data_IF_687377480633
#
_entry.id   IF_687377480633
#
_cell.length_a   1.000
_cell.length_b   1.000
_cell.length_c   1.000
_cell.angle_alpha   90.00
_cell.angle_beta   90.00
_cell.angle_gamma   90.00
#
_symmetry.space_group_name_H-M   'P 1'
#
loop_
_entity.id
_entity.type
_entity.pdbx_description
1 polymer ?
#
# COMPACT_ATOMS: atom_id res chain seq x y z
N UNK A 1 -6.96 -26.29 5.84
CA UNK A 1 -8.30 -25.31 6.13
C UNK A 1 -9.12 -25.45 4.63
N UNK A 2 -10.15 -25.36 4.38
CA UNK A 2 -10.75 -24.95 2.91
C UNK A 2 -10.61 -22.98 2.77
N UNK A 3 -11.23 -22.64 4.04
CA UNK A 3 -11.19 -20.89 4.07
C UNK A 3 -10.67 -20.39 5.37
N UNK A 4 -10.02 -19.48 4.97
CA UNK A 4 -10.14 -18.73 6.45
C UNK A 4 -9.93 -17.41 5.88
N UNK A 5 -10.88 -16.90 6.80
CA UNK A 5 -11.11 -15.22 6.82
C UNK A 5 -10.34 -14.72 8.66
N UNK A 6 -9.33 -13.62 7.89
CA UNK A 6 -8.60 -13.25 9.37
C UNK A 6 -7.92 -11.48 9.07
N UNK A 7 -7.91 -10.46 10.20
CA UNK A 7 -7.44 -9.34 10.48
C UNK A 7 -6.55 -9.81 11.54
N UNK A 8 -5.15 -10.11 11.31
CA UNK A 8 -4.38 -9.88 12.64
C UNK A 8 -3.90 -8.90 12.91
N UNK A 9 -3.26 -8.84 14.33
CA UNK A 9 -3.02 -7.22 15.08
C UNK A 9 -1.75 -6.76 13.73
N UNK A 10 -1.54 -5.67 13.25
CA UNK A 10 -0.21 -5.68 12.42
C UNK A 10 0.95 -5.44 13.32
N UNK A 11 1.38 -5.06 14.50
CA UNK A 11 2.14 -4.51 15.54
C UNK A 11 1.84 -5.57 16.37
N UNK A 12 2.77 -5.89 17.58
CA UNK A 12 2.72 -6.43 18.38
C UNK A 12 4.04 -6.97 19.36
N UNK A 13 4.50 -6.72 20.33
CA UNK A 13 5.37 -6.99 21.25
C UNK A 13 5.99 -8.43 21.08
N UNK A 14 6.42 -9.21 20.44
CA UNK A 14 6.73 -10.52 20.29
C UNK A 14 7.97 -11.20 20.61
N UNK A 15 8.69 -10.10 21.44
CA UNK A 15 10.24 -10.30 21.56
C UNK A 15 10.52 -11.24 22.56
N UNK A 16 9.68 -11.60 23.46
CA UNK A 16 10.12 -12.90 24.09
C UNK A 16 10.07 -14.47 23.54
N UNK A 17 9.09 -13.83 22.75
CA UNK A 17 8.61 -15.51 21.41
C UNK A 17 9.73 -15.64 20.35
N UNK A 18 10.04 -14.53 20.31
CA UNK A 18 10.64 -14.55 18.65
C UNK A 18 11.65 -15.52 18.18
N UNK A 19 12.66 -15.90 18.89
CA UNK A 19 13.24 -16.79 18.64
C UNK A 19 13.40 -18.39 18.85
N UNK A 20 11.57 -18.26 19.96
CA UNK A 20 11.23 -19.48 20.16
C UNK A 20 10.68 -19.93 18.53
N UNK A 21 10.13 -18.86 18.13
CA UNK A 21 9.36 -19.29 16.35
C UNK A 21 10.27 -19.82 15.62
N UNK A 22 11.07 -18.59 15.54
CA UNK A 22 12.62 -19.30 14.54
C UNK A 22 13.10 -20.69 14.46
N UNK A 23 13.37 -20.96 16.40
CA UNK A 23 13.66 -22.49 16.11
C UNK A 23 13.07 -23.65 16.46
N UNK A 24 11.15 -23.26 15.42
CA UNK A 24 10.20 -24.42 15.96
C UNK A 24 10.75 -25.70 14.95
N UNK A 25 10.17 -26.58 15.28
CA UNK A 25 10.27 -27.57 14.41
C UNK A 25 10.09 -27.25 13.18
N UNK A 26 10.19 -27.75 11.44
CA UNK A 26 9.40 -27.15 10.42
C UNK A 26 9.12 -25.40 10.66
N UNK A 27 10.06 -24.51 11.02
CA UNK A 27 9.71 -23.26 11.18
C UNK A 27 10.05 -22.54 9.73
N UNK A 28 11.32 -23.08 9.16
CA UNK A 28 11.78 -22.98 7.93
C UNK A 28 10.99 -23.36 6.91
N UNK A 29 9.67 -24.26 6.87
CA UNK A 29 8.68 -24.10 6.01
C UNK A 29 7.84 -23.48 6.39
N UNK A 30 7.15 -23.62 7.16
CA UNK A 30 6.03 -22.37 7.95
C UNK A 30 6.28 -20.92 7.75
N UNK A 31 7.55 -20.30 7.92
CA UNK A 31 8.19 -19.19 8.02
C UNK A 31 8.82 -18.62 6.94
N UNK A 32 8.92 -19.37 5.86
CA UNK A 32 9.91 -19.27 4.65
C UNK A 32 10.27 -17.98 4.10
N UNK A 33 9.80 -16.95 4.49
CA UNK A 33 10.38 -15.67 4.59
C UNK A 33 11.00 -15.04 5.55
N UNK A 34 10.88 -15.98 6.47
CA UNK A 34 11.42 -15.58 7.68
C UNK A 34 11.00 -14.82 8.68
N UNK A 35 11.38 -14.45 10.18
CA UNK A 35 10.73 -14.34 11.10
C UNK A 35 11.31 -12.53 11.21
N UNK A 36 10.19 -11.44 11.48
CA UNK A 36 10.52 -9.97 11.41
C UNK A 36 12.35 -10.32 12.68
N UNK A 37 12.85 -9.66 12.66
CA UNK A 37 13.94 -9.10 13.66
C UNK A 37 13.52 -7.75 15.13
N UNK A 38 14.13 -8.11 15.84
CA UNK A 38 13.23 -7.37 16.82
C UNK A 38 14.11 -5.57 16.99
N UNK A 39 13.21 -4.94 17.15
CA UNK A 39 13.67 -3.60 17.23
C UNK A 39 14.41 -3.01 18.15
N UNK A 40 15.57 -1.92 17.49
CA UNK A 40 16.22 -1.99 18.77
C UNK A 40 15.25 -0.96 20.13
N UNK A 41 14.33 0.21 19.89
CA UNK A 41 13.92 0.91 20.63
C UNK A 41 12.14 0.73 20.67
N UNK A 42 11.81 0.40 19.73
CA UNK A 42 10.32 -0.02 19.88
C UNK A 42 9.52 -1.00 19.55
N UNK A 43 10.19 -2.51 20.39
CA UNK A 43 9.76 -3.84 20.51
C UNK A 43 8.29 -4.03 19.92
N UNK A 44 7.27 -3.41 20.77
CA UNK A 44 5.73 -2.79 20.22
C UNK A 44 5.69 -2.61 18.56
N UNK A 45 6.53 -2.41 17.72
CA UNK A 45 6.64 -1.75 16.31
C UNK A 45 6.78 -3.11 15.53
N UNK A 46 6.99 -4.33 16.29
CA UNK A 46 7.43 -5.74 15.91
C UNK A 46 6.45 -6.35 14.65
N UNK A 47 5.94 -6.49 12.69
CA UNK A 47 5.20 -6.57 12.55
C UNK A 47 5.18 -8.01 12.21
N UNK A 48 4.36 -8.58 13.56
CA UNK A 48 3.16 -9.89 13.31
C UNK A 48 2.34 -10.16 12.31
N UNK A 49 1.97 -9.73 11.85
CA UNK A 49 1.04 -9.97 10.68
C UNK A 49 2.14 -10.87 9.42
N UNK A 50 3.28 -10.33 9.72
CA UNK A 50 3.82 -11.00 8.50
C UNK A 50 4.36 -12.92 9.00
N UNK A 51 4.40 -13.23 10.37
CA UNK A 51 3.89 -14.58 10.48
C UNK A 51 2.65 -14.84 10.54
N UNK A 52 1.50 -14.28 10.64
CA UNK A 52 0.13 -14.84 10.51
C UNK A 52 0.21 -15.03 8.63
N UNK A 53 0.22 -13.79 7.69
CA UNK A 53 0.45 -14.51 6.61
C UNK A 53 0.85 -15.53 6.09
N UNK A 54 2.42 -15.85 6.88
CA UNK A 54 2.90 -17.65 6.50
C UNK A 54 2.35 -18.58 7.29
N UNK A 55 1.91 -18.36 8.55
CA UNK A 55 0.90 -19.32 8.63
C UNK A 55 -0.42 -19.60 8.03
N UNK A 56 -1.00 -18.79 7.54
CA UNK A 56 -2.12 -19.00 6.80
C UNK A 56 -1.79 -19.86 5.53
N UNK A 57 -0.81 -19.20 4.71
CA UNK A 57 -0.64 -19.87 3.47
C UNK A 57 -0.27 -21.47 4.15
N UNK A 58 0.64 -21.78 4.99
CA UNK A 58 0.50 -23.04 5.29
C UNK A 58 0.04 -23.97 6.05
N UNK A 59 -1.21 -23.18 6.22
CA UNK A 59 -2.13 -24.09 7.26
C UNK A 59 -3.29 -24.42 5.63
N UNK A 60 -3.71 -23.84 4.83
CA UNK A 60 -4.94 -23.86 3.86
C UNK A 60 -4.24 -25.18 3.27
N UNK A 61 -5.48 -26.08 3.08
CA UNK A 61 -5.26 -27.10 1.88
C UNK A 61 -4.49 -26.75 0.41
N UNK A 62 -4.38 -27.31 -0.47
CA UNK A 62 -3.95 -27.29 -2.13
C UNK A 62 -5.18 -26.76 -2.63
N UNK A 63 -6.37 -26.27 -2.25
CA UNK A 63 -7.71 -25.91 -2.62
C UNK A 63 -8.16 -24.89 -1.74
N UNK A 64 -7.05 -24.94 -0.72
CA UNK A 64 -8.03 -23.78 0.02
C UNK A 64 -7.82 -21.83 -0.36
N UNK A 65 -8.87 -21.78 0.09
CA UNK A 65 -8.81 -20.06 -0.29
C UNK A 65 -8.60 -19.50 1.36
N UNK A 66 -8.08 -18.15 1.60
CA UNK A 66 -8.22 -17.07 2.47
C UNK A 66 -8.26 -15.80 1.64
N UNK A 67 -8.96 -14.90 2.86
CA UNK A 67 -9.20 -13.27 2.21
C UNK A 67 -8.43 -12.41 4.39
N UNK A 68 -7.62 -12.12 4.20
CA UNK A 68 -6.60 -11.03 5.23
C UNK A 68 -6.39 -9.97 5.14
N UNK A 69 -6.61 -9.32 6.08
CA UNK A 69 -6.57 -7.75 6.23
C UNK A 69 -5.33 -7.62 6.47
N UNK A 70 -4.15 -6.85 5.99
CA UNK A 70 -3.22 -6.20 5.97
C UNK A 70 -2.65 -4.69 5.51
N UNK A 71 -1.42 -4.28 6.53
CA UNK A 71 -1.36 -2.80 6.02
C UNK A 71 -1.31 -2.91 4.81
N UNK A 72 -1.55 -1.44 4.13
CA UNK A 72 -0.93 -1.17 2.48
C UNK A 72 0.30 -1.44 2.50
N UNK A 73 1.05 -1.33 3.25
CA UNK A 73 2.68 -0.94 3.35
C UNK A 73 3.17 -2.34 2.62
N UNK A 74 2.19 -3.52 3.27
CA UNK A 74 2.50 -4.91 2.60
C UNK A 74 2.70 -5.23 1.41
N UNK A 75 1.38 -4.39 0.56
CA UNK A 75 1.47 -4.91 -1.06
C UNK A 75 2.54 -3.43 -1.86
N UNK A 76 3.44 -2.82 -1.00
CA UNK A 76 3.89 -2.18 -2.08
C UNK A 76 5.48 -2.57 -1.43
N UNK A 77 5.84 -2.69 -0.17
CA UNK A 77 6.97 -2.94 0.26
C UNK A 77 7.94 -2.92 -1.31
N UNK A 78 9.12 -2.99 -0.92
CA UNK A 78 10.17 -3.64 -2.32
C UNK A 78 11.64 -4.05 -1.62
N UNK A 79 11.23 -4.44 -0.55
CA UNK A 79 12.31 -5.92 -0.11
C UNK A 79 11.67 -6.36 1.13
N UNK A 80 12.78 -7.10 1.99
CA UNK A 80 12.05 -7.56 3.54
C UNK A 80 11.54 -8.75 3.36
N UNK A 81 10.78 -9.26 4.57
CA UNK A 81 9.94 -10.58 4.55
C UNK A 81 8.41 -10.11 3.59
N UNK A 82 8.06 -9.06 3.75
CA UNK A 82 6.43 -8.55 2.86
C UNK A 82 6.96 -8.45 1.13
N UNK A 83 8.44 -8.58 1.13
CA UNK A 83 8.51 -8.89 -0.43
C UNK A 83 8.72 -10.33 -1.12
N UNK A 84 9.47 -11.37 -0.27
CA UNK A 84 9.37 -12.51 -0.05
C UNK A 84 7.70 -12.94 0.12
N UNK A 85 6.99 -12.96 0.99
CA UNK A 85 5.85 -13.40 0.78
C UNK A 85 5.28 -13.11 -0.63
N UNK A 86 5.38 -11.76 -0.83
CA UNK A 86 4.63 -11.83 -2.11
C UNK A 86 5.30 -12.22 -3.18
N UNK A 87 6.70 -12.71 -3.37
CA UNK A 87 7.39 -13.44 -4.38
C UNK A 87 6.69 -14.82 -4.52
N UNK A 88 6.64 -15.37 -3.16
CA UNK A 88 5.61 -16.99 -3.33
C UNK A 88 4.72 -16.77 -3.59
N UNK A 89 3.75 -15.91 -2.99
CA UNK A 89 2.58 -15.70 -4.01
C UNK A 89 2.39 -15.82 -5.32
N UNK A 90 3.39 -14.70 -5.93
CA UNK A 90 3.37 -14.98 -7.00
C UNK A 90 3.72 -15.92 -7.88
N UNK A 91 4.59 -16.30 -7.94
CA UNK A 91 5.68 -17.42 -8.19
C UNK A 91 5.01 -18.70 -8.51
N UNK A 92 4.20 -19.28 -6.99
CA UNK A 92 3.00 -20.14 -6.84
C UNK A 92 1.69 -20.12 -7.03
N UNK A 93 1.73 -18.80 -8.13
CA UNK A 93 0.22 -18.74 -8.71
C UNK A 93 -0.88 -18.93 -7.38
N UNK A 94 -0.91 -18.47 -6.32
CA UNK A 94 -1.65 -18.41 -5.44
C UNK A 94 -2.54 -16.70 -4.94
N UNK A 95 -2.28 -16.18 -5.68
CA UNK A 95 -2.53 -14.64 -5.24
C UNK A 95 -4.15 -14.97 -5.99
N UNK A 96 -5.06 -14.69 -5.43
CA UNK A 96 -6.63 -14.00 -6.33
C UNK A 96 -6.78 -13.21 -6.67
N UNK A 97 -5.68 -11.86 -6.04
CA UNK A 97 -6.89 -10.62 -6.34
C UNK A 97 -6.17 -9.55 -4.73
N UNK A 98 -6.50 -8.33 -4.88
CA UNK A 98 -6.17 -7.38 -3.52
C UNK A 98 -7.42 -6.82 -3.71
N UNK A 99 -7.74 -6.05 -2.60
CA UNK A 99 -8.70 -4.55 -2.50
C UNK A 99 -7.71 -3.53 -1.85
N UNK A 100 -7.42 -2.50 -2.51
CA UNK A 100 -6.81 -1.67 -1.45
C UNK A 100 -8.09 -0.66 -0.32
N UNK A 101 -8.04 -0.67 0.55
CA UNK A 101 -9.33 0.06 1.31
C UNK A 101 -9.45 1.15 1.31
N UNK A 102 -10.53 2.69 1.49
CA UNK A 102 -10.25 3.66 1.90
C UNK A 102 -9.64 4.06 3.33
N UNK A 103 -8.86 4.82 3.18
CA UNK A 103 -8.59 5.52 4.32
C UNK A 103 -9.06 5.73 5.68
N UNK A 104 -8.47 5.21 7.11
CA UNK A 104 -9.36 5.65 8.18
C UNK A 104 -10.73 4.74 8.57
N UNK A 105 -10.62 3.62 7.37
CA UNK A 105 -11.91 2.42 7.71
C UNK A 105 -11.88 2.22 8.88
N UNK A 106 -10.47 2.05 9.81
CA UNK A 106 -10.58 1.52 11.25
C UNK A 106 -10.40 2.78 12.25
N UNK A 107 -11.25 3.36 13.18
CA UNK A 107 -11.55 4.47 13.75
C UNK A 107 -10.51 4.46 14.58
N UNK A 108 -9.93 3.59 14.81
CA UNK A 108 -8.75 3.30 15.82
C UNK A 108 -7.58 4.08 15.49
N UNK A 109 -7.01 3.19 14.40
CA UNK A 109 -6.14 3.45 13.76
C UNK A 109 -5.76 4.22 12.23
N UNK A 110 -4.56 5.08 12.14
CA UNK A 110 -4.35 6.11 10.97
C UNK A 110 -3.79 5.00 9.41
N UNK A 111 -3.96 3.82 9.99
CA UNK A 111 -3.15 3.01 9.23
C UNK A 111 -3.59 2.82 7.93
N UNK A 112 -3.31 2.71 6.91
CA UNK A 112 -4.52 2.03 5.53
C UNK A 112 -4.37 0.70 5.51
N UNK A 113 -5.26 0.16 4.76
CA UNK A 113 -5.56 -1.42 4.82
C UNK A 113 -5.58 -1.83 3.31
N UNK A 114 -5.45 -3.25 3.30
CA UNK A 114 -5.68 -3.75 2.17
C UNK A 114 -6.09 -5.15 2.49
N UNK A 115 -7.24 -5.50 1.82
CA UNK A 115 -7.53 -6.88 1.79
C UNK A 115 -6.84 -7.87 0.55
N UNK A 116 -5.82 -8.85 0.90
CA UNK A 116 -5.23 -9.67 0.41
C UNK A 116 -5.97 -11.76 0.43
N UNK A 117 -6.68 -11.78 -1.33
CA UNK A 117 -7.35 -12.90 -1.68
C UNK A 117 -6.25 -13.66 -1.85
N UNK A 118 -5.93 -15.02 -1.40
CA UNK A 118 -5.42 -16.41 -1.63
C UNK A 118 -6.21 -17.50 -2.55
N UNK A 119 -5.72 -17.86 -3.01
CA UNK A 119 -6.33 -19.05 -3.53
C UNK A 119 -5.39 -20.24 -3.96
N UNK A 120 -5.07 -21.05 -3.43
CA UNK A 120 -4.03 -22.18 -3.98
C UNK A 120 -4.22 -22.78 -5.02
N UNK A 121 -5.35 -22.97 -5.42
CA UNK A 121 -5.56 -23.07 -7.09
C UNK A 121 -5.70 -22.47 -8.24
N UNK A 122 -5.13 -20.64 -7.84
CA UNK A 122 -6.04 -20.15 -8.68
C UNK A 122 -5.50 -19.89 -10.09
N UNK A 123 -5.78 -20.02 -11.29
CA UNK A 123 -5.65 -20.48 -12.63
C UNK A 123 -5.70 -19.12 -13.48
N UNK A 124 -6.76 -18.30 -13.23
CA UNK A 124 -6.86 -17.14 -13.74
C UNK A 124 -5.47 -15.71 -13.04
N UNK A 125 -6.17 -14.93 -14.00
CA UNK A 125 -5.44 -13.45 -13.80
C UNK A 125 -5.56 -13.10 -12.24
N UNK A 126 -5.23 -12.22 -11.92
CA UNK A 126 -5.50 -10.86 -10.31
C UNK A 126 -5.92 -10.04 -10.77
N UNK A 127 -6.81 -9.92 -10.15
CA UNK A 127 -7.86 -8.73 -9.64
C UNK A 127 -7.28 -7.97 -8.84
N UNK A 128 -6.48 -6.83 -9.04
CA UNK A 128 -6.03 -5.79 -7.84
C UNK A 128 -7.10 -4.76 -7.84
N UNK A 129 -7.58 -3.62 -6.72
CA UNK A 129 -8.77 -2.85 -6.83
C UNK A 129 -8.68 -2.12 -5.97
N UNK A 130 -8.02 -0.80 -6.18
CA UNK A 130 -8.20 0.96 -5.87
C UNK A 130 -9.76 1.29 -5.33
N UNK A 131 -10.03 0.67 -4.07
CA UNK A 131 -11.56 1.59 -3.22
C UNK A 131 -11.16 2.56 -2.25
N UNK A 132 -9.58 3.18 -2.28
CA UNK A 132 -8.96 4.22 -1.16
C UNK A 132 -9.63 5.33 -2.30
N UNK A 133 -10.26 5.63 -2.46
CA UNK A 133 -11.56 7.02 -2.73
C UNK A 133 -13.01 6.60 -2.44
N UNK A 134 -13.35 5.07 -2.04
CA UNK A 134 -14.51 5.35 -1.97
C UNK A 134 -14.91 5.90 0.17
N UNK A 135 -16.14 5.65 -0.36
CA UNK A 135 -16.57 6.19 0.95
C UNK A 135 -17.12 7.73 1.74
N UNK A 136 -17.56 7.66 2.66
CA UNK A 136 -18.06 9.11 3.77
C UNK A 136 -17.52 8.81 5.12
N UNK A 137 -16.59 10.10 5.18
CA UNK A 137 -16.20 10.01 6.49
C UNK A 137 -17.57 10.75 7.49
N UNK A 138 -17.51 9.69 8.67
CA UNK A 138 -18.21 10.34 9.47
C UNK A 138 -17.40 10.28 10.78
N UNK A 139 -18.02 10.99 11.68
CA UNK A 139 -17.35 11.43 12.57
C UNK A 139 -17.90 10.41 14.31
N UNK A 140 -17.24 9.81 14.86
CA UNK A 140 -17.89 8.80 16.02
C UNK A 140 -17.02 9.69 17.25
N UNK A 141 -17.59 10.23 17.95
CA UNK A 141 -16.87 11.14 19.09
C UNK A 141 -16.00 11.83 18.87
N UNK A 142 -14.54 11.57 19.55
CA UNK A 142 -13.29 12.44 18.66
C UNK A 142 -12.97 11.51 17.41
N UNK A 143 -13.13 10.58 17.58
CA UNK A 143 -12.39 10.27 15.88
C UNK A 143 -13.59 10.13 14.55
N UNK A 144 -12.59 9.84 13.56
CA UNK A 144 -13.07 10.04 12.38
C UNK A 144 -12.95 8.66 11.62
N UNK A 145 -14.04 8.17 11.33
CA UNK A 145 -14.47 6.48 10.60
C UNK A 145 -14.67 6.89 8.88
N UNK A 146 -13.85 6.40 7.75
CA UNK A 146 -14.74 6.07 6.67
C UNK A 146 -15.69 4.83 6.52
N UNK A 147 -16.72 5.38 5.79
CA UNK A 147 -17.77 4.12 6.03
C UNK A 147 -18.56 4.28 4.34
N UNK A 148 -18.17 2.93 4.52
CA UNK A 148 -18.95 2.29 2.75
C UNK A 148 -19.83 2.03 2.38
N UNK A 149 -20.69 2.87 1.65
CA UNK A 149 -22.48 2.69 1.51
C UNK A 149 -22.50 1.05 0.76
N UNK A 150 -23.65 0.46 1.29
CA UNK A 150 -23.76 -0.34 0.46
C UNK A 150 -23.96 -1.05 -1.00
N UNK A 151 -23.74 0.49 -1.53
CA UNK A 151 -24.01 0.40 -3.26
C UNK A 151 -22.32 0.76 -3.31
N UNK A 152 -21.47 1.00 -2.45
CA UNK A 152 -20.14 0.71 -2.97
C UNK A 152 -19.36 -0.47 -2.35
N UNK A 153 -19.82 -1.16 -1.68
CA UNK A 153 -19.60 -2.43 -0.97
C UNK A 153 -19.97 -3.24 -2.03
N UNK A 154 -21.39 -3.38 -2.69
CA UNK A 154 -21.34 -4.40 -3.60
C UNK A 154 -21.17 -4.09 -5.12
N UNK A 155 -20.43 -2.43 -5.48
CA UNK A 155 -19.65 -2.53 -6.78
C UNK A 155 -17.89 -3.06 -6.40
N UNK A 156 -17.51 -3.02 -5.29
CA UNK A 156 -16.11 -3.61 -5.05
C UNK A 156 -16.20 -5.29 -4.88
N UNK A 157 -17.59 -5.82 -4.71
CA UNK A 157 -17.73 -7.47 -4.47
C UNK A 157 -18.22 -7.99 -5.64
N UNK A 158 -19.01 -7.55 -6.79
CA UNK A 158 -19.23 -7.77 -7.89
C UNK A 158 -17.94 -7.26 -9.08
N UNK A 159 -17.03 -6.59 -8.81
CA UNK A 159 -15.80 -6.07 -9.74
C UNK A 159 -14.91 -7.14 -9.45
N UNK A 160 -14.69 -7.41 -7.72
CA UNK A 160 -13.70 -8.41 -7.64
C UNK A 160 -14.36 -9.76 -8.48
N UNK A 161 -15.74 -10.69 -8.02
CA UNK A 161 -16.49 -11.25 -8.48
C UNK A 161 -16.53 -11.94 -9.57
N UNK A 162 -16.12 -10.91 -10.89
CA UNK A 162 -16.38 -11.21 -12.26
C UNK A 162 -15.50 -10.59 -12.43
N UNK A 163 -14.06 -10.28 -12.21
CA UNK A 163 -12.74 -9.55 -12.26
C UNK A 163 -12.89 -8.41 -13.65
N UNK A 164 -13.66 -7.49 -13.46
CA UNK A 164 -14.35 -6.66 -13.65
C UNK A 164 -13.09 -5.60 -13.85
N UNK A 165 -12.60 -4.69 -15.46
CA UNK A 165 -11.81 -3.86 -15.49
C UNK A 165 -12.17 -2.69 -15.65
N UNK A 166 -12.53 -1.68 -14.54
CA UNK A 166 -12.93 -0.41 -14.85
C UNK A 166 -11.97 0.62 -14.39
N UNK A 167 -11.95 1.63 -15.13
CA UNK A 167 -11.25 2.60 -15.24
C UNK A 167 -10.61 3.34 -13.80
N UNK A 168 -9.96 3.18 -13.69
CA UNK A 168 -9.11 4.47 -12.06
C UNK A 168 -9.66 3.20 -10.89
N UNK A 169 -10.10 1.88 -10.96
CA UNK A 169 -10.64 1.09 -10.00
C UNK A 169 -10.02 -0.05 -9.79
N UNK A 170 -10.16 -1.05 -10.60
CA UNK A 170 -9.81 -1.90 -11.45
C UNK A 170 -8.82 -2.18 -12.17
N UNK A 171 -8.22 -3.22 -11.88
CA UNK A 171 -7.34 -3.88 -13.17
C UNK A 171 -6.92 -5.53 -13.02
N UNK A 172 -7.10 -6.05 -14.11
CA UNK A 172 -6.99 -7.55 -14.28
C UNK A 172 -5.56 -7.81 -14.81
N UNK A 173 -4.55 -8.15 -14.28
CA UNK A 173 -3.31 -8.49 -14.84
C UNK A 173 -2.38 -9.51 -14.42
N UNK A 174 -1.74 -10.30 -14.86
CA UNK A 174 -1.23 -11.37 -15.45
C UNK A 174 -0.06 -11.58 -14.08
N UNK A 175 0.26 -12.52 -13.68
CA UNK A 175 1.67 -13.36 -12.83
C UNK A 175 2.65 -12.63 -13.40
N UNK A 176 3.06 -12.91 -14.90
CA UNK A 176 3.93 -11.81 -15.42
C UNK A 176 4.76 -10.12 -15.19
N UNK A 177 3.44 -9.82 -15.50
CA UNK A 177 3.24 -8.22 -15.23
C UNK A 177 3.20 -7.80 -14.23
N UNK A 178 3.02 -8.80 -12.86
CA UNK A 178 3.10 -8.58 -11.37
C UNK A 178 5.19 -8.53 -11.32
N UNK A 179 5.19 -9.96 -11.88
CA UNK A 179 7.12 -9.97 -11.76
C UNK A 179 7.66 -8.87 -12.64
N UNK A 180 7.24 -7.95 -13.73
CA UNK A 180 7.79 -6.97 -14.35
C UNK A 180 7.75 -5.90 -13.45
N UNK A 181 6.75 -5.63 -12.99
CA UNK A 181 6.18 -4.61 -11.60
C UNK A 181 6.93 -4.66 -10.44
N UNK A 182 8.04 -5.82 -9.95
CA UNK A 182 8.91 -6.06 -8.25
C UNK A 182 7.91 -6.62 -8.00
N UNK A 183 6.90 -7.54 -8.63
CA UNK A 183 6.10 -7.98 -7.44
C UNK A 183 4.98 -7.14 -6.90
N UNK A 184 4.78 -5.92 -7.12
CA UNK A 184 3.65 -4.81 -6.45
C UNK A 184 2.30 -4.97 -6.85
N UNK A 185 1.84 -4.76 -5.76
CA UNK A 185 0.05 -5.63 -6.21
C UNK A 185 -0.66 -4.12 -5.40
N UNK A 186 -0.06 -2.97 -5.87
CA UNK A 186 -0.92 -1.42 -5.91
C UNK A 186 -1.53 -1.38 -7.04
N UNK A 187 -2.79 -1.28 -7.65
CA UNK A 187 -4.02 -1.73 -8.86
C UNK A 187 -3.13 -0.36 -9.42
N UNK A 188 -2.89 1.21 -8.66
CA UNK A 188 -1.95 2.45 -10.07
C UNK A 188 -1.49 2.46 -10.33
N UNK A 189 -0.43 0.89 -10.01
CA UNK A 189 1.06 1.13 -10.80
C UNK A 189 0.44 0.15 -12.79
N UNK A 190 -0.94 -0.20 -12.49
CA UNK A 190 -0.69 -0.64 -13.91
C UNK A 190 -2.29 -0.60 -14.28
N UNK A 191 -2.74 0.43 -13.92
CA UNK A 191 -3.64 1.44 -14.49
C UNK A 191 -2.90 2.91 -15.76
N UNK A 192 -3.68 2.81 -16.87
CA UNK A 192 -3.01 3.31 -18.02
C UNK A 192 -2.72 4.43 -17.43
N UNK A 193 -1.42 5.32 -17.95
CA UNK A 193 -1.21 6.28 -18.06
C UNK A 193 -2.15 7.27 -18.87
N UNK A 194 -2.85 8.03 -18.58
CA UNK A 194 -3.94 9.24 -19.40
C UNK A 194 -3.09 10.20 -19.38
N UNK A 195 -2.11 10.15 -20.28
CA UNK A 195 -1.37 11.41 -20.85
C UNK A 195 -2.71 12.36 -21.51
N UNK A 196 -3.36 12.96 -20.55
CA UNK A 196 -3.78 14.33 -21.31
C UNK A 196 -2.91 15.72 -21.78
N UNK A 197 -2.74 14.98 -23.00
CA UNK A 197 -2.26 16.10 -24.09
C UNK A 197 -3.62 16.97 -23.97
N UNK A 198 -3.20 18.13 -23.12
CA UNK A 198 -4.19 19.29 -23.13
C UNK A 198 -3.70 19.96 -24.70
N UNK A 199 -4.48 20.02 -25.80
CA UNK A 199 -3.77 20.84 -26.65
C UNK A 199 -4.14 22.11 -26.49
N UNK A 200 -2.84 22.52 -26.23
CA UNK A 200 -2.59 24.34 -25.93
C UNK A 200 -2.27 24.93 -27.45
N UNK A 201 -3.18 25.78 -27.67
CA UNK A 201 -2.50 26.40 -28.52
C UNK A 201 -1.10 26.91 -28.58
N UNK A 202 -0.47 27.52 -29.96
CA UNK A 202 0.90 27.75 -29.58
C UNK A 202 1.22 29.19 -29.25
N UNK A 203 -0.27 30.10 -28.53
CA UNK A 203 -0.35 31.21 -28.34
C UNK A 203 -0.53 30.58 -26.78
N UNK A 204 -1.41 29.79 -26.31
CA UNK A 204 -2.03 29.41 -24.79
C UNK A 204 -0.64 29.22 -24.17
N UNK A 205 0.41 28.20 -24.99
CA UNK A 205 1.66 28.28 -24.62
C UNK A 205 2.74 29.05 -24.35
N UNK A 206 2.79 29.99 -25.38
CA UNK A 206 3.79 31.12 -25.09
C UNK A 206 2.94 32.07 -23.88
N UNK A 207 1.66 32.12 -23.39
CA UNK A 207 1.22 33.17 -22.59
C UNK A 207 1.32 32.55 -21.28
N UNK A 208 1.29 31.36 -21.05
CA UNK A 208 1.51 30.48 -19.68
C UNK A 208 3.14 30.38 -19.65
N UNK A 209 4.33 30.20 -20.54
CA UNK A 209 5.51 29.95 -19.97
C UNK A 209 5.90 31.97 -20.17
N UNK A 210 5.60 32.57 -20.62
CA UNK A 210 5.72 33.99 -20.05
C UNK A 210 5.32 34.41 -18.53
N UNK A 211 4.50 33.78 -18.42
CA UNK A 211 3.72 33.90 -16.68
C UNK A 211 4.84 33.33 -16.29
N UNK A 212 5.12 31.89 -16.09
CA UNK A 212 5.94 31.26 -15.27
C UNK A 212 7.39 32.17 -15.61
N UNK A 213 7.66 32.40 -16.86
CA UNK A 213 9.37 33.25 -16.22
C UNK A 213 9.15 34.47 -15.76
N UNK A 214 8.09 35.50 -15.56
CA UNK A 214 7.58 36.54 -14.63
C UNK A 214 7.50 36.15 -13.08
N UNK A 215 6.98 34.89 -12.89
CA UNK A 215 7.21 34.73 -11.54
C UNK A 215 8.37 34.22 -11.07
N UNK A 216 8.94 33.37 -12.36
CA UNK A 216 10.33 32.82 -11.68
C UNK A 216 11.36 34.37 -11.34
N UNK A 217 11.44 35.06 -12.22
CA UNK A 217 12.05 36.64 -11.57
C UNK A 217 11.38 37.26 -11.01
N UNK A 218 10.43 37.09 -10.50
CA UNK A 218 9.88 37.98 -9.22
C UNK A 218 10.38 36.95 -8.05
N UNK A 219 10.38 35.55 -7.93
CA UNK A 219 11.01 34.79 -7.36
C UNK A 219 12.22 35.09 -6.92
N UNK A 220 13.29 35.30 -7.53
CA UNK A 220 14.65 35.81 -7.91
C UNK A 220 15.07 36.54 -7.35
N UNK A 221 14.23 37.63 -7.25
CA UNK A 221 14.08 39.50 -7.01
C UNK A 221 13.86 39.28 -5.50
N UNK A 222 12.72 38.16 -4.85
CA UNK A 222 12.81 38.02 -3.79
C UNK A 222 13.60 37.11 -2.91
N UNK A 223 14.33 36.18 -3.58
CA UNK A 223 15.77 35.96 -3.35
C UNK A 223 16.44 36.64 -2.71
N UNK A 224 17.10 37.65 -3.82
CA UNK A 224 18.05 38.37 -3.30
C UNK A 224 17.80 39.76 -2.36
N UNK A 225 16.83 40.07 -2.13
CA UNK A 225 16.02 40.68 -0.88
C UNK A 225 15.94 40.34 0.26
N UNK A 226 15.94 38.78 0.09
CA UNK A 226 16.20 38.39 1.55
C UNK A 226 17.62 37.80 1.80
N UNK A 227 18.56 37.44 0.63
CA UNK A 227 19.97 37.31 1.02
C UNK A 227 20.51 38.92 1.57
N UNK A 228 20.14 39.96 1.32
CA UNK A 228 20.33 40.88 1.81
C UNK A 228 19.93 41.23 3.10
N UNK A 229 19.12 41.13 3.70
CA UNK A 229 18.44 41.01 4.87
C UNK A 229 19.34 40.17 5.69
N UNK A 230 19.23 38.80 5.20
CA UNK A 230 20.11 38.03 6.14
C UNK A 230 21.42 38.34 6.49
N UNK A 231 22.33 39.16 5.41
CA UNK A 231 23.63 39.41 5.30
C UNK A 231 23.59 40.58 6.69
N UNK A 232 22.93 41.65 6.73
CA UNK A 232 22.63 42.61 7.47
C UNK A 232 22.24 42.10 8.54
N UNK A 233 21.25 41.39 9.20
CA UNK A 233 21.15 40.34 10.04
C UNK A 233 22.64 40.07 10.99
N UNK A 234 23.17 39.10 10.07
CA UNK A 234 24.54 37.82 10.80
C UNK A 234 25.25 39.23 10.99
N UNK A 235 25.46 40.47 10.13
CA UNK A 235 26.31 41.58 10.54
C UNK A 235 25.84 42.10 12.31
N UNK A 236 24.77 42.02 12.66
CA UNK A 236 24.42 42.73 14.07
C UNK A 236 24.53 41.50 14.86
N UNK A 237 24.97 40.84 14.60
CA UNK A 237 24.96 39.28 15.40
C UNK A 237 26.13 39.66 16.06
N UNK A 238 26.96 40.20 17.45
CA UNK A 238 27.77 40.26 17.92
C UNK A 238 27.81 38.72 19.01
N UNK A 239 29.18 38.16 19.00
CA UNK A 239 29.17 37.33 19.71
C UNK A 239 30.06 37.99 21.29
N UNK A 240 29.15 37.33 22.50
CA UNK A 240 29.57 37.48 23.95
C UNK A 240 30.39 36.10 23.98
#
# INVERSE_FOLDING_TARGET
MDYIVSNPPFKLDFSEWRDQVESLPNSSERFFAGVPKIPNKKKESMAIYQLFIQHIIHSLKEDGQAAIVLPTGFITAQSGIDKKIRQHLVDEKMLAGVVSMPSNIFATTGTNVSILFIDKKNKDDVVLIDASNLGTKVKEGKNQKTVLSPDEESQIIQTFINKEVVEDFSVKVSYEEIKDKNYSLSAGQYFDIKIDYVDISPEEFEEKMQGYQDRLANLFAQSHELEKEIAEQLRGVRYE
#
